data_IF_004668617703
#
_entry.id   IF_004668617703
#
_cell.length_a   1.000
_cell.length_b   1.000
_cell.length_c   1.000
_cell.angle_alpha   90.00
_cell.angle_beta   90.00
_cell.angle_gamma   90.00
#
_symmetry.space_group_name_H-M   'P 1'
#
loop_
_entity.id
_entity.type
_entity.pdbx_description
1 polymer ?
#
# COMPACT_ATOMS: atom_id res chain seq x y z
N UNK A 1 1.82 9.68 -11.67
CA UNK A 1 2.86 10.16 -10.24
C UNK A 1 3.30 11.39 -11.16
N UNK A 2 3.65 11.42 -12.04
CA UNK A 2 4.10 12.90 -12.40
C UNK A 2 3.47 13.89 -12.42
N UNK A 3 1.97 14.21 -12.93
CA UNK A 3 1.12 15.34 -12.47
C UNK A 3 1.38 15.73 -11.16
N UNK A 4 1.51 14.99 -10.05
CA UNK A 4 1.65 15.49 -8.36
C UNK A 4 2.97 15.56 -8.63
N UNK A 5 3.86 15.44 -8.96
CA UNK A 5 5.30 16.18 -9.15
C UNK A 5 5.31 17.50 -9.89
N UNK A 6 4.86 17.36 -10.58
CA UNK A 6 4.70 18.96 -11.39
C UNK A 6 4.25 20.06 -10.41
N UNK A 7 2.73 19.22 -10.02
CA UNK A 7 1.80 20.05 -9.07
C UNK A 7 2.75 20.93 -8.07
N UNK A 8 3.15 19.42 -7.34
CA UNK A 8 4.58 20.07 -5.94
C UNK A 8 5.72 20.56 -6.23
N UNK A 9 6.64 21.08 -7.33
CA UNK A 9 7.31 21.89 -7.91
C UNK A 9 6.55 23.27 -8.49
N UNK A 10 5.48 23.31 -8.71
CA UNK A 10 4.76 24.78 -8.68
C UNK A 10 4.60 25.66 -7.72
N UNK A 11 4.29 24.65 -6.62
CA UNK A 11 4.35 25.24 -5.37
C UNK A 11 5.95 24.91 -3.89
N UNK A 12 7.10 24.65 -4.68
CA UNK A 12 8.13 24.20 -4.36
C UNK A 12 7.53 23.86 -2.83
N UNK A 13 6.86 22.52 -2.94
CA UNK A 13 6.62 21.57 -1.75
C UNK A 13 6.80 20.11 -2.44
N UNK A 14 7.44 19.03 -1.10
CA UNK A 14 8.13 17.81 -1.68
C UNK A 14 7.52 16.64 -0.95
N UNK A 15 6.17 16.94 0.00
CA UNK A 15 5.13 16.00 0.71
C UNK A 15 3.88 16.82 0.50
N UNK A 16 2.47 15.73 0.28
CA UNK A 16 0.88 15.94 0.16
C UNK A 16 0.96 17.10 1.56
N UNK A 17 1.35 16.74 2.61
CA UNK A 17 0.83 17.81 3.89
C UNK A 17 1.15 19.20 3.58
N UNK A 18 2.31 19.34 3.03
CA UNK A 18 2.69 20.70 2.84
C UNK A 18 1.94 21.27 1.78
N UNK A 19 1.63 20.43 0.59
CA UNK A 19 0.67 21.11 -0.06
C UNK A 19 -0.68 21.51 0.35
N UNK A 20 -1.63 20.40 1.19
CA UNK A 20 -2.45 20.58 1.60
C UNK A 20 -2.63 21.73 3.01
N UNK A 21 -1.73 22.29 3.18
CA UNK A 21 -1.32 22.87 4.23
C UNK A 21 -1.80 24.07 3.37
N UNK A 22 -0.93 24.79 2.10
CA UNK A 22 -0.92 25.68 1.30
C UNK A 22 -2.59 25.72 0.65
N UNK A 23 -3.03 24.90 0.44
CA UNK A 23 -4.23 24.59 -0.31
C UNK A 23 -5.54 25.22 0.70
N UNK A 24 -5.36 25.24 2.32
CA UNK A 24 -6.24 25.71 2.91
C UNK A 24 -6.32 26.53 3.02
N UNK A 25 -5.06 27.24 3.01
CA UNK A 25 -4.64 29.17 2.81
C UNK A 25 -5.59 29.78 1.49
N UNK A 26 -5.19 29.02 0.51
CA UNK A 26 -5.71 29.69 -0.63
C UNK A 26 -6.84 28.35 -1.69
N UNK A 27 -7.98 29.16 -1.41
CA UNK A 27 -9.04 27.85 -2.07
C UNK A 27 -9.12 28.05 -3.60
N UNK A 28 -7.99 28.86 -4.35
CA UNK A 28 -8.08 28.54 -5.94
C UNK A 28 -6.90 27.89 -6.35
N UNK A 29 -6.38 27.28 -5.52
CA UNK A 29 -5.44 25.84 -5.53
C UNK A 29 -6.39 24.33 -5.99
N UNK A 30 -5.24 23.62 -6.73
CA UNK A 30 -6.15 22.43 -7.28
C UNK A 30 -6.40 21.57 -6.11
N UNK A 31 -7.46 20.94 -5.83
CA UNK A 31 -7.57 20.39 -4.71
C UNK A 31 -6.56 18.84 -4.79
N UNK A 32 -5.73 18.36 -4.15
CA UNK A 32 -5.01 16.68 -4.38
C UNK A 32 -5.32 15.96 -3.01
N UNK A 33 -6.31 15.47 -3.28
CA UNK A 33 -6.54 14.22 -2.38
C UNK A 33 -5.57 13.25 -2.12
N UNK A 34 -5.68 12.66 -1.11
CA UNK A 34 -4.94 10.76 -1.03
C UNK A 34 -5.21 10.25 -2.02
N UNK A 35 -4.40 9.33 -2.70
CA UNK A 35 -5.14 8.48 -3.50
C UNK A 35 -4.69 7.03 -2.90
N UNK A 36 -6.09 6.32 -2.66
CA UNK A 36 -5.69 4.90 -1.89
C UNK A 36 -6.26 3.69 -3.21
N UNK A 37 -4.87 3.17 -3.48
CA UNK A 37 -5.12 2.15 -4.56
C UNK A 37 -5.46 0.61 -3.81
N UNK A 38 -5.89 -0.05 -4.14
CA UNK A 38 -6.37 -1.70 -3.55
C UNK A 38 -6.59 -2.54 -4.75
N UNK A 39 -5.79 -3.40 -4.30
CA UNK A 39 -5.29 -5.01 -4.93
C UNK A 39 -6.11 -5.99 -4.30
N UNK A 40 -7.55 -6.49 -4.39
CA UNK A 40 -7.85 -7.64 -3.77
C UNK A 40 -7.12 -8.55 -4.51
N UNK A 41 -7.22 -9.68 -4.00
CA UNK A 41 -6.62 -10.67 -4.44
C UNK A 41 -5.32 -10.73 -5.33
N UNK A 42 -4.10 -9.91 -4.59
CA UNK A 42 -2.86 -9.68 -5.89
C UNK A 42 -2.05 -10.76 -6.22
N UNK A 43 -2.30 -12.05 -5.71
CA UNK A 43 -2.03 -13.18 -6.02
C UNK A 43 -1.76 -13.43 -7.19
N UNK A 44 -3.28 -13.22 -7.49
CA UNK A 44 -3.86 -13.73 -9.32
C UNK A 44 -3.15 -12.38 -10.48
N UNK A 45 -3.29 -11.13 -9.65
CA UNK A 45 -2.12 -10.06 -10.33
C UNK A 45 -1.09 -10.43 -10.63
N UNK A 46 -0.17 -10.95 -9.55
CA UNK A 46 1.26 -11.54 -9.13
C UNK A 46 1.57 -12.44 -10.21
N UNK A 47 1.12 -13.32 -10.53
CA UNK A 47 0.74 -14.30 -11.16
C UNK A 47 1.10 -14.23 -12.91
N UNK A 48 -0.27 -13.57 -13.32
CA UNK A 48 -0.36 -13.14 -14.80
C UNK A 48 0.37 -11.90 -15.12
N UNK A 49 1.01 -10.70 -14.23
CA UNK A 49 1.53 -9.85 -14.31
C UNK A 49 2.97 -9.26 -13.83
N UNK A 50 3.50 -10.45 -13.54
CA UNK A 50 4.80 -10.28 -12.22
C UNK A 50 4.99 -8.88 -11.93
N UNK A 51 5.57 -8.15 -13.92
CA UNK A 51 6.45 -7.23 -13.49
C UNK A 51 5.74 -6.07 -12.88
N UNK A 52 4.12 -5.54 -13.99
CA UNK A 52 3.23 -4.31 -13.22
C UNK A 52 3.39 -4.81 -11.89
N UNK A 53 3.20 -6.20 -11.25
CA UNK A 53 3.32 -5.78 -10.04
C UNK A 53 4.54 -5.30 -9.00
N UNK A 54 5.59 -5.51 -9.68
CA UNK A 54 7.17 -4.29 -9.01
C UNK A 54 7.45 -3.23 -9.45
N UNK A 55 6.82 -2.98 -10.32
CA UNK A 55 6.52 -1.47 -10.60
C UNK A 55 5.35 -0.65 -10.10
N UNK A 56 3.91 -1.15 -9.85
CA UNK A 56 3.34 -1.00 -8.98
C UNK A 56 3.78 -1.03 -7.48
N UNK A 57 4.35 -1.71 -7.11
CA UNK A 57 4.71 -1.53 -5.46
C UNK A 57 6.21 -0.41 -5.13
N UNK A 58 6.81 -0.79 -6.57
CA UNK A 58 7.95 0.57 -6.55
C UNK A 58 7.22 2.24 -7.12
N UNK A 59 5.99 2.21 -7.47
CA UNK A 59 5.56 3.58 -7.68
C UNK A 59 5.00 3.52 -6.75
N UNK A 60 4.41 2.62 -5.84
CA UNK A 60 3.78 3.48 -4.56
C UNK A 60 5.12 3.43 -3.83
N UNK A 61 5.78 3.42 -3.42
CA UNK A 61 6.96 3.48 -2.59
C UNK A 61 7.14 5.46 -2.88
N UNK A 62 8.11 4.97 -3.96
CA UNK A 62 8.18 6.93 -4.39
C UNK A 62 7.09 7.95 -4.16
N UNK A 63 5.40 7.42 -4.82
CA UNK A 63 4.01 8.09 -4.24
C UNK A 63 3.57 8.49 -3.37
N UNK A 64 4.62 7.41 -1.74
CA UNK A 64 3.75 8.11 -0.40
C UNK A 64 4.03 9.84 -0.30
N UNK A 65 5.08 10.04 -0.88
CA UNK A 65 5.17 11.34 -0.52
C UNK A 65 4.63 12.59 -0.93
N UNK A 66 3.97 11.93 -2.13
CA UNK A 66 3.13 12.43 -3.30
C UNK A 66 1.50 12.13 -2.86
N UNK A 67 1.16 11.55 -1.34
CA UNK A 67 -0.25 11.07 -0.77
C UNK A 67 -0.59 9.79 -1.44
N UNK A 68 0.21 9.20 -2.64
CA UNK A 68 -0.55 7.65 -3.24
C UNK A 68 0.04 6.80 -1.80
N UNK A 69 -1.07 5.93 -1.87
CA UNK A 69 -1.26 4.50 -0.55
C UNK A 69 -1.62 3.65 -1.62
N UNK A 70 -0.55 2.34 -1.31
CA UNK A 70 -1.19 1.00 -1.58
C UNK A 70 -1.18 -0.01 -0.74
N UNK A 71 -2.74 -0.71 -0.88
CA UNK A 71 -3.21 -1.61 -0.08
C UNK A 71 -3.20 -3.13 -0.67
N UNK A 72 -2.40 -3.89 -0.58
CA UNK A 72 -2.26 -5.43 -1.35
C UNK A 72 -3.29 -6.43 -0.69
N UNK A 73 -4.17 -6.90 -0.34
CA UNK A 73 -5.35 -8.06 -0.22
C UNK A 73 -4.80 -9.14 -0.95
N UNK A 74 -4.57 -10.40 0.21
CA UNK A 74 -4.87 -11.78 -0.42
C UNK A 74 -5.31 -12.72 0.39
N UNK A 75 -6.11 -13.45 -0.34
CA UNK A 75 -6.36 -14.89 1.04
C UNK A 75 -5.31 -15.99 1.19
N UNK A 76 -4.26 -16.30 0.43
CA UNK A 76 -3.41 -16.96 0.24
C UNK A 76 -2.01 -16.45 0.15
N UNK A 77 -1.69 -15.50 1.64
CA UNK A 77 0.26 -15.03 2.01
C UNK A 77 1.13 -15.89 1.17
N UNK A 78 1.12 -17.19 1.38
CA UNK A 78 1.71 -18.03 1.08
C UNK A 78 2.41 -18.01 -0.35
N UNK A 79 3.87 -17.72 -0.01
CA UNK A 79 5.06 -17.64 -1.85
C UNK A 79 4.41 -16.58 -2.17
N UNK A 80 3.57 -15.73 -2.20
CA UNK A 80 2.99 -14.64 -2.91
C UNK A 80 3.99 -13.38 -2.37
N UNK A 81 3.98 -13.14 -1.03
CA UNK A 81 4.67 -12.12 -0.22
C UNK A 81 6.27 -12.26 -0.51
N UNK A 82 6.75 -11.85 -1.47
CA UNK A 82 8.44 -11.64 -1.27
C UNK A 82 9.06 -10.55 -0.66
N UNK A 83 9.87 -10.63 -0.89
CA UNK A 83 11.14 -9.82 -0.32
C UNK A 83 10.88 -7.87 -0.43
N UNK A 84 10.45 -7.81 -1.57
CA UNK A 84 10.17 -6.59 -2.35
C UNK A 84 8.95 -6.02 -1.50
N UNK A 85 7.99 -6.83 -1.37
CA UNK A 85 6.65 -6.35 -0.91
C UNK A 85 6.79 -6.20 0.49
N UNK A 86 7.33 -6.94 1.47
CA UNK A 86 7.93 -7.04 2.43
C UNK A 86 8.37 -5.36 3.03
N UNK A 87 9.75 -5.44 2.08
CA UNK A 87 10.56 -4.42 2.93
C UNK A 87 9.93 -2.87 2.03
N UNK A 88 8.92 -2.95 1.48
CA UNK A 88 8.14 -1.92 1.25
C UNK A 88 6.59 -1.34 2.15
N UNK A 89 6.41 -2.66 2.56
CA UNK A 89 5.27 -2.65 3.65
C UNK A 89 5.55 -2.39 5.21
N UNK A 90 5.31 -0.97 5.56
CA UNK A 90 5.60 -0.64 6.73
C UNK A 90 4.58 -1.14 7.89
N UNK A 91 3.57 -1.43 7.13
CA UNK A 91 2.23 -1.87 7.89
C UNK A 91 1.79 -3.32 7.46
N UNK A 92 1.10 -3.99 7.74
CA UNK A 92 0.79 -5.69 8.00
C UNK A 92 -0.20 -6.11 8.52
N UNK A 93 -1.23 -6.21 8.48
CA UNK A 93 -2.37 -6.36 8.89
C UNK A 93 -3.10 -7.86 8.69
N UNK A 94 -2.95 -8.95 9.62
CA UNK A 94 -3.69 -10.97 9.21
C UNK A 94 -4.74 -10.95 9.68
N UNK A 95 -5.87 -10.81 8.96
CA UNK A 95 -6.64 -11.77 9.43
C UNK A 95 -6.65 -13.12 9.99
N UNK A 96 -7.89 -13.86 10.67
CA UNK A 96 -7.45 -15.22 10.23
C UNK A 96 -7.24 -16.23 9.37
N UNK A 97 -6.21 -16.95 8.92
CA UNK A 97 -5.44 -17.21 7.61
C UNK A 97 -5.56 -19.43 8.62
N UNK A 98 -5.97 -20.01 7.37
CA UNK A 98 -5.96 -21.34 7.87
C UNK A 98 -4.58 -21.93 8.51
N UNK A 99 -3.96 -22.00 8.19
CA UNK A 99 -2.26 -22.59 8.53
C UNK A 99 -1.56 -21.51 9.25
N UNK A 100 -0.90 -21.95 10.22
CA UNK A 100 0.34 -21.28 11.14
C UNK A 100 1.33 -21.14 10.25
N UNK A 101 1.79 -21.76 8.95
CA UNK A 101 2.85 -21.11 8.43
C UNK A 101 2.32 -19.52 7.53
N UNK A 102 1.27 -19.71 7.15
CA UNK A 102 0.47 -18.17 6.40
C UNK A 102 1.18 -17.30 7.60
N UNK A 103 0.47 -17.61 8.55
CA UNK A 103 0.44 -16.42 10.20
C UNK A 103 1.71 -16.14 9.71
N UNK A 104 2.74 -17.02 10.32
CA UNK A 104 4.42 -17.03 10.14
C UNK A 104 4.75 -16.11 8.93
N UNK A 105 4.33 -16.05 8.01
CA UNK A 105 4.63 -15.37 6.48
C UNK A 105 4.84 -13.92 6.54
N UNK A 106 3.39 -13.50 7.14
CA UNK A 106 2.88 -12.67 7.20
C UNK A 106 3.63 -11.62 8.75
N UNK A 107 3.09 -12.33 9.73
CA UNK A 107 3.77 -11.72 11.14
C UNK A 107 4.96 -12.30 11.95
N UNK A 108 4.96 -13.30 11.43
CA UNK A 108 6.60 -14.06 12.12
C UNK A 108 6.26 -14.73 13.12
N UNK A 109 4.52 -14.28 14.00
CA UNK A 109 4.40 -15.40 14.35
C UNK A 109 2.88 -16.19 14.25
N UNK A 110 2.34 -16.80 14.83
CA UNK A 110 1.43 -18.24 14.64
C UNK A 110 -0.21 -17.68 14.78
N UNK A 111 -0.26 -16.67 15.63
CA UNK A 111 -1.22 -15.82 16.13
C UNK A 111 -2.89 -15.78 15.60
N UNK A 112 -2.43 -15.85 13.93
CA UNK A 112 -3.60 -15.14 12.99
C UNK A 112 -4.26 -16.58 12.74
N UNK A 113 -3.77 -17.84 12.36
CA UNK A 113 -3.78 -19.09 12.44
C UNK A 113 -5.29 -19.38 14.13
N UNK A 114 -5.30 -18.97 14.84
CA UNK A 114 -5.89 -19.18 16.07
C UNK A 114 -6.99 -17.77 16.06
N UNK A 115 -7.45 -17.59 15.26
CA UNK A 115 -8.39 -16.25 15.23
C UNK A 115 -9.77 -17.14 15.02
N UNK A 116 -10.97 -17.15 15.73
CA UNK A 116 -12.11 -17.52 15.77
C UNK A 116 -13.02 -16.79 15.53
N UNK A 117 -13.05 -15.61 15.38
CA UNK A 117 -14.30 -14.61 14.94
C UNK A 117 -13.91 -13.90 13.91
N UNK A 118 -14.71 -13.75 13.04
CA UNK A 118 -14.96 -13.28 11.98
C UNK A 118 -14.34 -11.64 12.29
N UNK A 119 -13.43 -10.95 11.22
CA UNK A 119 -13.05 -9.40 11.56
C UNK A 119 -12.29 -9.14 12.67
N UNK A 120 -11.62 -9.78 13.11
CA UNK A 120 -10.34 -9.93 14.24
C UNK A 120 -8.95 -10.32 13.31
N UNK A 121 -8.23 -9.25 13.92
CA UNK A 121 -6.72 -9.88 13.07
C UNK A 121 -5.67 -8.86 14.24
#
# INVERSE_FOLDING_TARGET
LKRRQKIFANFEVNHIDQYKKLEKKDSNMEPLPHLIIIADEFAELKSDHPEFMKELVSTARIGRSLGVHLILATQKPAGVVDSQIWSNSKFKLCLKVQDASDSKEMLKKQDAAFIVEPGRG
#
